data_IF_168790150326
#
_entry.id   IF_168790150326
#
_cell.length_a   1.000
_cell.length_b   1.000
_cell.length_c   1.000
_cell.angle_alpha   90.00
_cell.angle_beta   90.00
_cell.angle_gamma   90.00
#
_symmetry.space_group_name_H-M   'P 1'
#
loop_
_entity.id
_entity.type
_entity.pdbx_description
1 polymer ?
#
# COMPACT_ATOMS: atom_id res chain seq x y z
N UNK A 1 -3.82 0.65 -8.07
CA UNK A 1 -3.83 2.41 -8.12
C UNK A 1 -3.57 2.85 -10.15
N UNK A 2 -3.96 4.18 -9.89
CA UNK A 2 -3.98 4.36 -11.15
C UNK A 2 -2.06 4.80 -11.27
N UNK A 3 -1.44 3.97 -11.47
CA UNK A 3 0.37 4.32 -11.24
C UNK A 3 0.75 5.12 -12.60
N UNK A 4 -0.06 5.43 -13.84
CA UNK A 4 0.03 5.94 -15.17
C UNK A 4 0.75 7.61 -15.00
N UNK A 5 -0.28 8.10 -13.86
CA UNK A 5 0.97 9.36 -13.47
C UNK A 5 1.73 9.59 -13.00
N UNK A 6 2.27 8.40 -12.63
CA UNK A 6 3.59 8.62 -12.06
C UNK A 6 4.67 7.77 -13.01
N UNK A 7 4.18 7.30 -13.79
CA UNK A 7 5.29 6.73 -14.83
C UNK A 7 6.24 7.33 -14.99
N UNK A 8 6.15 9.01 -15.78
CA UNK A 8 7.74 9.42 -16.10
C UNK A 8 8.50 9.52 -14.72
N UNK A 9 7.98 9.89 -13.35
CA UNK A 9 8.64 9.98 -12.38
C UNK A 9 9.85 9.01 -11.59
N UNK A 10 9.21 7.50 -12.08
CA UNK A 10 9.41 6.21 -11.51
C UNK A 10 10.35 5.26 -12.75
N UNK A 11 10.27 6.11 -14.19
CA UNK A 11 11.44 5.76 -14.75
C UNK A 11 12.63 6.37 -14.91
N UNK A 12 12.29 7.32 -13.65
CA UNK A 12 13.97 8.32 -13.79
C UNK A 12 14.69 7.50 -12.31
N UNK A 13 14.09 6.46 -12.11
CA UNK A 13 15.18 5.79 -10.33
C UNK A 13 15.38 4.47 -11.43
N UNK A 14 16.27 3.65 -10.90
CA UNK A 14 16.62 2.29 -10.96
C UNK A 14 15.59 1.08 -10.89
N UNK A 15 15.21 0.15 -11.28
CA UNK A 15 14.51 -0.70 -11.25
C UNK A 15 14.12 -1.23 -9.60
N UNK A 16 15.15 -1.45 -9.54
CA UNK A 16 15.30 -1.80 -7.81
C UNK A 16 14.21 -0.56 -6.60
N UNK A 17 14.43 0.53 -7.33
CA UNK A 17 14.11 1.75 -6.24
C UNK A 17 12.86 1.94 -6.30
N UNK A 18 12.47 1.42 -8.04
CA UNK A 18 10.82 2.02 -8.03
C UNK A 18 9.93 1.17 -7.11
N UNK A 19 10.41 -0.28 -7.35
CA UNK A 19 9.44 -1.27 -6.12
C UNK A 19 10.06 -0.87 -4.87
N UNK A 20 10.89 -0.46 -4.29
CA UNK A 20 11.45 0.37 -2.75
C UNK A 20 9.79 1.20 -2.52
N UNK A 21 10.52 2.75 -3.57
CA UNK A 21 9.74 3.84 -3.95
C UNK A 21 8.28 3.66 -3.82
N UNK A 22 7.62 2.49 -4.59
CA UNK A 22 6.27 2.54 -4.18
C UNK A 22 5.59 1.73 -3.24
N UNK A 23 6.62 0.86 -2.40
CA UNK A 23 6.51 0.21 -1.21
C UNK A 23 6.61 1.21 -0.17
N UNK A 24 6.79 2.80 -0.25
CA UNK A 24 6.92 3.34 0.82
C UNK A 24 5.71 4.21 0.50
N UNK A 25 5.74 4.52 -0.93
CA UNK A 25 4.37 5.82 -1.20
C UNK A 25 2.94 4.94 -0.96
N UNK A 26 3.22 3.69 -1.08
CA UNK A 26 2.10 2.97 -0.43
C UNK A 26 1.35 3.14 0.96
N UNK A 27 2.81 2.94 1.69
CA UNK A 27 2.87 3.18 3.06
C UNK A 27 2.29 4.62 3.72
N UNK A 28 2.58 5.40 3.10
CA UNK A 28 2.57 7.13 3.00
C UNK A 28 0.80 7.32 2.56
N UNK A 29 0.27 6.84 1.77
CA UNK A 29 -1.32 6.30 1.31
C UNK A 29 -1.88 6.27 3.06
N UNK A 30 -1.89 4.95 3.05
CA UNK A 30 -2.24 4.23 4.08
C UNK A 30 -2.24 5.24 5.03
N UNK A 31 -1.25 5.82 5.49
CA UNK A 31 -0.98 6.62 6.84
C UNK A 31 -1.75 8.01 6.66
N UNK A 32 -1.89 8.29 5.31
CA UNK A 32 -2.80 9.85 4.96
C UNK A 32 -4.27 9.63 5.40
N UNK A 33 -4.90 7.86 5.13
CA UNK A 33 -6.15 7.73 5.08
C UNK A 33 -6.23 7.19 6.27
N UNK A 34 -5.22 6.86 7.49
CA UNK A 34 -5.50 7.05 8.84
C UNK A 34 -5.47 4.99 9.26
N UNK A 35 -4.70 4.48 8.55
CA UNK A 35 -4.89 3.25 8.43
C UNK A 35 -3.23 3.31 9.40
N UNK A 36 -3.05 2.22 10.22
CA UNK A 36 -1.69 1.84 10.78
C UNK A 36 -0.94 0.70 10.66
N UNK A 37 0.01 0.31 10.86
CA UNK A 37 0.41 -0.85 10.15
C UNK A 37 0.37 -1.79 11.46
N UNK A 38 -0.34 -3.21 11.12
CA UNK A 38 -0.32 -4.19 12.30
C UNK A 38 0.18 -5.09 12.47
N UNK A 39 1.89 -4.15 13.30
CA UNK A 39 2.84 -4.93 13.67
C UNK A 39 3.07 -6.30 14.29
N UNK A 40 1.50 -6.27 14.96
CA UNK A 40 1.73 -8.13 15.77
C UNK A 40 1.24 -9.18 15.43
N UNK A 41 0.52 -8.98 14.12
CA UNK A 41 0.53 -9.97 12.79
C UNK A 41 1.25 -10.62 11.65
N UNK A 42 2.13 -9.10 11.28
CA UNK A 42 2.87 -8.98 10.60
C UNK A 42 4.33 -10.06 10.88
N UNK A 43 4.41 -10.96 11.62
CA UNK A 43 5.44 -11.21 12.34
C UNK A 43 5.78 -12.67 11.39
N UNK A 44 5.59 -12.97 9.95
CA UNK A 44 6.07 -13.83 9.18
C UNK A 44 6.22 -12.87 7.83
N UNK A 45 7.26 -12.42 7.17
CA UNK A 45 7.34 -11.63 6.40
C UNK A 45 6.70 -11.91 4.96
N UNK A 46 5.65 -12.46 4.68
CA UNK A 46 4.55 -13.24 4.05
C UNK A 46 3.86 -12.19 3.70
N UNK A 47 3.25 -11.27 4.70
CA UNK A 47 2.07 -10.96 4.45
C UNK A 47 1.68 -9.35 5.39
N UNK A 48 1.90 -8.25 4.63
CA UNK A 48 1.93 -6.70 5.50
C UNK A 48 0.17 -6.23 5.60
N UNK A 49 -0.15 -5.79 6.47
CA UNK A 49 -1.90 -5.99 7.32
C UNK A 49 -1.62 -4.24 7.56
N UNK A 50 -2.80 -3.30 7.22
CA UNK A 50 -3.15 -2.31 8.12
C UNK A 50 -4.57 -2.13 8.83
N UNK A 51 -4.60 -1.75 9.15
CA UNK A 51 -5.77 -1.05 10.23
C UNK A 51 -6.48 -0.01 10.12
N UNK A 52 -7.40 0.35 9.49
CA UNK A 52 -7.70 1.71 9.79
C UNK A 52 -8.05 2.21 11.67
N UNK A 53 -7.70 3.35 12.01
CA UNK A 53 -8.35 3.68 13.34
C UNK A 53 -9.68 3.59 13.54
N UNK A 54 -10.55 3.33 13.04
CA UNK A 54 -11.89 3.05 13.25
C UNK A 54 -11.96 1.81 13.49
N UNK A 55 -10.99 0.65 13.25
CA UNK A 55 -11.02 -0.47 13.59
C UNK A 55 -12.33 -1.17 11.82
N UNK A 56 -12.84 -0.64 11.86
CA UNK A 56 -13.44 -1.67 10.91
C UNK A 56 -13.20 -1.47 9.32
N UNK A 57 -11.83 -1.26 8.96
CA UNK A 57 -11.64 -1.40 7.49
C UNK A 57 -9.87 -2.47 8.32
N UNK A 58 -9.61 -2.73 6.83
CA UNK A 58 -8.58 -3.94 6.87
C UNK A 58 -7.94 -3.64 5.35
N UNK A 59 -6.71 -3.49 5.25
CA UNK A 59 -5.92 -3.11 3.61
C UNK A 59 -4.83 -4.41 4.09
N UNK A 60 -4.88 -4.75 2.84
CA UNK A 60 -3.71 -5.70 2.82
C UNK A 60 -2.73 -5.29 1.80
N UNK A 61 -1.26 -5.33 1.81
CA UNK A 61 -0.53 -5.82 0.52
C UNK A 61 0.45 -6.59 0.17
N UNK A 62 0.49 -7.27 -0.59
CA UNK A 62 1.03 -9.07 -1.41
C UNK A 62 2.34 -8.06 -1.21
N UNK A 63 3.24 -8.94 -0.78
CA UNK A 63 4.51 -8.82 -0.52
C UNK A 63 5.27 -9.16 -1.66
N UNK A 64 4.78 -10.23 -2.57
CA UNK A 64 5.41 -10.21 -4.10
C UNK A 64 5.44 -9.37 -4.98
N UNK A 65 4.89 -8.38 -4.63
CA UNK A 65 4.91 -7.07 -5.65
C UNK A 65 6.38 -6.47 -5.34
N UNK A 66 6.94 -6.42 -4.26
CA UNK A 66 7.42 -5.51 -3.80
C UNK A 66 9.04 -6.50 -3.55
N UNK A 67 9.00 -7.96 -3.64
CA UNK A 67 10.24 -8.73 -3.17
C UNK A 67 10.90 -9.45 -4.62
N UNK A 68 11.91 -8.65 -4.92
CA UNK A 68 12.50 -8.89 -6.42
C UNK A 68 12.86 -10.42 -6.48
N UNK A 69 13.43 -10.52 -5.38
CA UNK A 69 14.16 -11.91 -4.63
C UNK A 69 13.46 -13.30 -4.94
N UNK A 70 11.90 -13.15 -4.81
CA UNK A 70 11.63 -14.58 -4.70
C UNK A 70 10.23 -15.43 -5.54
N UNK A 71 11.36 -16.24 -5.86
CA UNK A 71 10.50 -16.86 -7.28
C UNK A 71 9.39 -17.93 -6.51
N UNK A 72 8.20 -17.25 -6.14
CA UNK A 72 7.42 -17.80 -6.03
C UNK A 72 6.27 -17.68 -6.50
N UNK A 73 5.48 -18.77 -7.10
CA UNK A 73 4.30 -18.76 -8.07
C UNK A 73 3.05 -17.73 -7.58
N UNK A 74 3.14 -16.56 -8.04
CA UNK A 74 1.96 -15.49 -7.26
C UNK A 74 0.48 -16.42 -7.51
N UNK A 75 0.08 -16.43 -6.58
CA UNK A 75 -1.69 -16.08 -6.84
C UNK A 75 -2.16 -14.99 -6.65
N UNK A 76 -1.99 -14.59 -7.96
CA UNK A 76 -2.91 -13.29 -7.57
C UNK A 76 -3.97 -13.47 -8.76
N UNK A 77 -5.01 -13.46 -7.44
CA UNK A 77 -6.37 -13.36 -8.18
C UNK A 77 -6.88 -12.42 -9.11
N UNK A 78 -6.64 -12.80 -10.55
CA UNK A 78 -7.26 -11.74 -11.56
C UNK A 78 -8.43 -11.28 -11.23
N UNK A 79 -8.90 -10.16 -11.45
CA UNK A 79 -10.61 -9.45 -11.50
C UNK A 79 -9.91 -9.18 -12.32
N UNK A 80 -11.03 -10.06 -13.13
CA UNK A 80 -11.39 -9.79 -14.55
C UNK A 80 -10.98 -9.45 -15.50
N UNK A 81 -10.37 -10.10 -16.67
CA UNK A 81 -10.41 -9.99 -17.80
C UNK A 81 -9.10 -9.50 -18.65
N UNK A 82 -7.98 -9.93 -18.95
CA UNK A 82 -7.04 -9.80 -19.37
C UNK A 82 -5.92 -10.75 -19.35
N UNK A 83 -5.50 -11.77 -20.18
CA UNK A 83 -4.23 -12.78 -20.65
C UNK A 83 -3.09 -12.32 -20.43
N UNK A 84 -1.92 -12.97 -20.01
CA UNK A 84 -1.05 -13.30 -19.78
C UNK A 84 -0.32 -11.85 -20.07
N UNK A 85 -0.94 -10.41 -19.73
CA UNK A 85 0.17 -9.27 -19.78
C UNK A 85 0.95 -9.36 -18.49
N UNK A 86 2.79 -9.46 -19.02
CA UNK A 86 3.48 -9.54 -18.26
C UNK A 86 3.30 -7.88 -16.69
N UNK A 87 2.68 -8.21 -15.85
CA UNK A 87 2.55 -7.53 -15.11
C UNK A 87 4.01 -6.47 -14.55
N UNK A 88 3.49 -5.70 -14.80
CA UNK A 88 4.51 -4.43 -14.92
C UNK A 88 4.76 -3.90 -12.87
N UNK A 89 6.30 -3.52 -12.85
CA UNK A 89 6.62 -3.61 -11.28
C UNK A 89 5.58 -2.47 -10.58
N UNK A 90 5.24 -1.52 -11.97
CA UNK A 90 4.52 -0.47 -11.70
C UNK A 90 2.70 -0.69 -11.09
N UNK A 91 2.31 -2.33 -11.61
CA UNK A 91 1.10 -2.91 -11.42
C UNK A 91 1.46 -3.30 -9.46
N UNK A 92 1.16 -1.80 -8.94
CA UNK A 92 0.57 -1.76 -7.35
C UNK A 92 -0.79 -1.78 -6.95
N UNK A 93 -1.66 -2.20 -5.70
CA UNK A 93 -2.66 -2.03 -5.76
C UNK A 93 -2.70 -2.89 -4.20
N UNK A 94 -3.72 -2.37 -3.69
CA UNK A 94 -4.52 -2.49 -2.04
C UNK A 94 -6.02 -3.76 -2.37
N UNK A 95 -5.44 -4.86 -0.95
CA UNK A 95 -7.06 -5.38 -1.09
C UNK A 95 -7.05 -4.74 0.07
N UNK A 96 -8.50 -4.34 -0.08
CA UNK A 96 -9.62 -3.98 0.77
C UNK A 96 -10.18 -5.33 1.04
N UNK A 97 -10.42 -4.65 2.67
CA UNK A 97 -11.40 -5.97 3.42
C UNK A 97 -12.55 -5.47 4.26
N UNK A 98 -13.59 -5.14 4.90
CA UNK A 98 -14.29 -4.73 5.74
C UNK A 98 -13.67 -5.87 7.16
N UNK A 99 -13.55 -5.11 7.98
CA UNK A 99 -13.63 -5.90 9.43
C UNK A 99 -14.41 -6.30 10.15
N UNK A 100 -15.08 -7.28 9.85
CA UNK A 100 -16.35 -7.94 10.53
C UNK A 100 -16.62 -8.38 12.09
N UNK A 101 -14.56 -8.24 12.40
CA UNK A 101 -15.05 -9.03 13.89
C UNK A 101 -14.69 -7.84 14.87
N UNK A 102 -15.33 -6.55 14.48
CA UNK A 102 -15.76 -5.91 15.42
C UNK A 102 -17.15 -6.03 15.79
N UNK A 103 -17.55 -6.79 16.77
CA UNK A 103 -19.05 -6.78 17.38
C UNK A 103 -19.62 -5.62 17.97
N UNK A 104 -20.99 -5.28 17.40
CA UNK A 104 -21.36 -3.83 17.58
C UNK A 104 -21.03 -3.30 19.65
N UNK A 105 -20.52 -4.33 20.05
CA UNK A 105 -19.94 -4.11 21.76
C UNK A 105 -18.94 -2.86 22.04
N UNK A 106 -18.16 -3.37 20.75
CA UNK A 106 -16.58 -2.64 20.75
C UNK A 106 -16.66 -1.52 19.80
N UNK A 107 -17.73 -1.29 18.86
CA UNK A 107 -18.17 0.33 18.26
C UNK A 107 -18.84 0.96 18.98
N UNK A 108 -17.96 2.42 19.13
CA UNK A 108 -18.42 3.62 19.23
C UNK A 108 -19.47 4.31 18.63
N UNK A 109 -19.80 5.36 18.71
CA UNK A 109 -20.75 5.96 17.82
C UNK A 109 -19.79 7.03 17.37
N UNK A 110 -18.54 6.84 17.36
CA UNK A 110 -17.63 7.64 16.52
C UNK A 110 -16.87 6.72 15.33
N UNK A 111 -16.70 5.59 15.50
CA UNK A 111 -15.94 4.45 14.84
C UNK A 111 -16.65 3.34 14.13
N UNK A 112 -18.30 3.45 14.25
CA UNK A 112 -18.77 2.89 13.79
C UNK A 112 -19.87 2.59 12.62
N UNK A 113 -19.95 3.63 11.98
CA UNK A 113 -20.67 3.69 11.27
C UNK A 113 -21.09 3.15 9.78
N UNK A 114 -21.09 1.99 9.11
CA UNK A 114 -21.13 1.84 7.94
C UNK A 114 -21.28 2.78 6.51
N UNK A 115 -21.63 3.75 6.82
CA UNK A 115 -22.14 4.28 6.22
C UNK A 115 -20.55 5.49 5.57
N UNK A 116 -19.52 5.72 6.79
CA UNK A 116 -18.54 5.97 6.93
C UNK A 116 -17.44 5.18 6.18
N UNK A 117 -17.50 4.00 6.19
CA UNK A 117 -16.51 2.99 5.46
C UNK A 117 -16.82 3.35 3.85
N UNK A 118 -18.32 2.99 3.38
CA UNK A 118 -18.63 3.10 2.34
C UNK A 118 -17.94 4.73 1.64
N UNK A 119 -18.53 5.47 2.45
CA UNK A 119 -17.53 6.86 2.11
C UNK A 119 -15.99 6.99 1.89
N UNK A 120 -15.30 6.47 2.85
CA UNK A 120 -13.95 6.52 2.68
C UNK A 120 -13.19 5.21 1.64
N UNK A 121 -14.06 4.69 1.19
CA UNK A 121 -13.32 3.45 -0.04
C UNK A 121 -13.94 4.14 -1.10
N UNK A 122 -14.73 4.89 -1.50
CA UNK A 122 -15.22 5.69 -2.50
C UNK A 122 -14.09 7.02 -2.04
N UNK A 123 -13.87 7.67 -1.64
CA UNK A 123 -12.59 8.57 -1.70
C UNK A 123 -11.41 8.11 -1.98
N UNK A 124 -11.12 6.96 -1.43
CA UNK A 124 -9.93 6.40 -1.71
C UNK A 124 -9.58 5.52 -3.25
N UNK A 125 -10.51 4.91 -3.39
CA UNK A 125 -10.81 4.98 -4.94
C UNK A 125 -10.54 5.79 -6.39
N UNK A 126 -11.29 7.02 -5.50
CA UNK A 126 -10.80 8.41 -6.42
C UNK A 126 -9.81 8.75 -6.32
N UNK A 127 -8.84 8.72 -5.13
CA UNK A 127 -7.75 9.32 -5.13
C UNK A 127 -6.59 8.23 -5.59
N UNK A 128 -6.82 7.34 -5.43
CA UNK A 128 -5.65 6.37 -6.36
C UNK A 128 -6.02 5.84 -7.80
N UNK A 129 -6.92 6.95 -8.49
CA UNK A 129 -7.38 7.09 -9.88
C UNK A 129 -7.06 8.35 -10.01
N UNK A 130 -6.18 9.05 -9.36
CA UNK A 130 -5.51 10.19 -9.54
C UNK A 130 -6.56 11.15 -10.04
N UNK A 131 -7.95 11.54 -9.41
CA UNK A 131 -8.95 12.19 -9.56
C UNK A 131 -8.69 13.65 -9.28
N UNK A 132 -8.61 14.77 -9.77
CA UNK A 132 -8.01 16.04 -9.23
C UNK A 132 -6.75 16.16 -8.85
N UNK A 133 -6.00 15.20 -9.95
CA UNK A 133 -4.46 15.16 -9.69
C UNK A 133 -4.21 15.26 -7.97
N UNK A 134 -4.82 14.53 -7.15
CA UNK A 134 -4.48 14.26 -5.86
C UNK A 134 -3.46 13.33 -5.55
N UNK A 135 -3.00 12.26 -6.24
CA UNK A 135 -2.52 11.19 -6.15
C UNK A 135 -0.78 11.80 -6.83
N UNK A 136 -0.65 12.71 -7.76
CA UNK A 136 0.03 13.08 -8.35
C UNK A 136 0.68 14.44 -7.21
N UNK A 137 -0.10 15.34 -6.64
CA UNK A 137 0.12 16.08 -6.09
C UNK A 137 0.83 15.56 -4.47
N UNK A 138 -0.20 14.59 -3.77
CA UNK A 138 0.92 13.68 -2.64
C UNK A 138 1.92 13.13 -3.08
N UNK A 139 2.55 12.73 -4.32
CA UNK A 139 3.29 12.54 -4.50
C UNK A 139 4.59 13.25 -4.23
N UNK A 140 4.30 14.50 -5.13
CA UNK A 140 5.43 15.36 -4.62
C UNK A 140 5.80 15.44 -3.05
N UNK A 141 4.21 16.19 -2.67
CA UNK A 141 4.59 16.23 -1.21
C UNK A 141 5.50 15.36 -0.59
N UNK A 142 5.27 13.92 -0.83
CA UNK A 142 6.01 12.62 0.29
C UNK A 142 6.88 12.14 -0.13
N UNK A 143 7.32 13.15 -1.62
CA UNK A 143 8.92 12.81 -2.16
C UNK A 143 10.13 12.98 -0.96
N UNK A 144 10.20 13.74 -0.43
CA UNK A 144 11.28 14.05 0.70
C UNK A 144 11.20 12.63 1.60
N UNK A 145 9.87 12.47 2.40
CA UNK A 145 10.16 11.79 3.67
C UNK A 145 10.17 10.25 3.11
N UNK A 146 10.01 10.36 1.41
CA UNK A 146 9.79 8.73 0.88
C UNK A 146 11.60 8.92 0.62
N UNK A 147 12.23 9.35 0.07
CA UNK A 147 13.53 9.54 0.65
C UNK A 147 14.40 9.29 1.99
N UNK A 148 14.37 10.21 2.65
CA UNK A 148 14.47 9.69 3.86
C UNK A 148 14.51 8.57 4.34
N UNK A 149 13.21 7.68 4.19
CA UNK A 149 13.12 6.45 4.64
C UNK A 149 13.76 5.39 3.58
N UNK A 150 14.08 5.61 2.36
CA UNK A 150 15.10 5.24 1.34
C UNK A 150 16.30 4.90 1.81
N UNK A 151 16.88 5.96 2.63
CA UNK A 151 18.36 6.05 3.04
C UNK A 151 18.19 5.34 4.54
N UNK A 152 17.46 5.54 5.30
CA UNK A 152 17.16 4.49 6.51
C UNK A 152 17.34 3.27 6.31
N UNK A 153 16.62 2.67 5.02
CA UNK A 153 16.50 1.38 4.79
C UNK A 153 17.50 0.94 4.36
N UNK A 154 18.60 1.74 3.79
CA UNK A 154 20.18 1.54 3.09
C UNK A 154 20.66 1.19 3.92
N UNK A 155 21.12 1.59 5.47
CA UNK A 155 21.71 1.59 6.53
C UNK A 155 20.96 1.35 7.11
N UNK A 156 20.13 0.55 7.28
CA UNK A 156 19.79 -0.77 8.29
C UNK A 156 20.47 -2.33 7.91
N UNK A 157 20.38 -2.38 6.46
CA UNK A 157 20.75 -3.26 5.50
C UNK A 157 22.09 -3.44 5.90
N UNK A 158 22.70 -2.73 5.42
CA UNK A 158 24.41 -2.38 5.75
C UNK A 158 24.89 -2.90 7.48
N UNK A 159 24.21 -2.27 8.55
CA UNK A 159 24.26 -2.99 9.69
C UNK A 159 23.53 -3.93 10.41
N UNK A 160 23.14 -4.65 9.40
CA UNK A 160 22.45 -5.92 10.33
C UNK A 160 22.53 -7.28 9.07
N UNK A 161 23.09 -6.73 7.57
CA UNK A 161 23.76 -7.61 6.59
C UNK A 161 24.91 -8.49 6.57
N UNK A 162 24.94 -9.63 7.79
CA UNK A 162 26.19 -10.19 7.45
C UNK A 162 26.07 -11.17 8.94
N UNK A 163 25.05 -12.18 8.35
CA UNK A 163 25.45 -13.88 8.73
C UNK A 163 24.20 -14.56 7.94
#
# INVERSE_FOLDING_TARGET
>A
MDSSCLRDKLAALEEKDQSQRLSIFQELILKRYGFILNACVSYKDENIYYVHLSGGMLVYIISDVYNVHRNRRSMRVATNGTTDSQLSPLDCGFYWCWNFCLGKKWRSSQTGEEKYQDIMLADFRAFCANDKNRLLNFWNEANEIANIKMTENQQQKEQYGDN
#
